data_IF_061892787494
#
_entry.id   IF_061892787494
#
_cell.length_a   1.000
_cell.length_b   1.000
_cell.length_c   1.000
_cell.angle_alpha   90.00
_cell.angle_beta   90.00
_cell.angle_gamma   90.00
#
_symmetry.space_group_name_H-M   'P 1'
#
loop_
_entity.id
_entity.type
_entity.pdbx_description
1 polymer ?
#
# COMPACT_ATOMS: atom_id res chain seq x y z
N UNK A 1 1.95 11.89 7.26
CA UNK A 1 1.74 10.34 6.62
C UNK A 1 0.84 9.93 7.62
N UNK A 2 0.72 10.26 8.59
CA UNK A 2 -0.31 9.49 9.36
C UNK A 2 -1.73 11.00 9.63
N UNK A 3 -2.40 10.48 9.51
CA UNK A 3 -3.57 11.73 9.94
C UNK A 3 -3.82 12.33 11.56
N UNK A 4 -2.85 11.84 12.63
CA UNK A 4 -3.10 12.60 13.69
C UNK A 4 -1.49 13.18 13.42
N UNK A 5 -1.13 14.34 14.76
CA UNK A 5 -0.26 14.72 14.70
C UNK A 5 0.33 14.70 15.86
N UNK A 6 1.53 15.10 16.26
CA UNK A 6 2.17 15.21 17.98
C UNK A 6 2.42 13.33 18.22
N UNK A 7 2.58 13.47 19.68
CA UNK A 7 3.04 12.56 20.69
C UNK A 7 1.97 11.49 20.58
N UNK A 8 2.23 10.01 19.91
CA UNK A 8 0.97 8.98 19.90
C UNK A 8 1.80 7.40 20.23
N UNK A 9 0.61 6.95 20.32
CA UNK A 9 1.45 5.39 20.59
C UNK A 9 1.38 4.41 19.14
N UNK A 10 2.11 3.93 18.90
CA UNK A 10 1.78 2.77 17.13
C UNK A 10 0.36 2.02 17.62
N UNK A 11 -0.34 1.75 18.73
CA UNK A 11 -1.49 1.19 18.79
C UNK A 11 -2.24 1.88 17.78
N UNK A 12 -2.44 3.63 18.22
CA UNK A 12 -3.30 4.34 17.64
C UNK A 12 -3.21 4.82 16.31
N UNK A 13 -2.17 5.09 16.35
CA UNK A 13 -1.47 5.83 14.61
C UNK A 13 -1.77 4.03 13.80
N UNK A 14 -1.66 2.72 14.10
CA UNK A 14 -1.79 1.76 13.33
C UNK A 14 -3.07 1.14 13.12
N UNK A 15 -3.98 2.32 12.91
CA UNK A 15 -5.21 1.94 12.57
C UNK A 15 -5.88 2.59 11.46
N UNK A 16 -6.14 1.49 10.64
CA UNK A 16 -6.23 1.81 9.28
C UNK A 16 -7.82 1.55 8.92
N UNK A 17 -8.69 1.16 9.38
CA UNK A 17 -10.22 1.30 9.15
C UNK A 17 -10.74 2.43 8.79
N UNK A 18 -11.16 2.58 7.09
CA UNK A 18 -11.89 3.08 6.51
C UNK A 18 -11.72 4.36 6.18
N UNK A 19 -12.11 4.94 5.60
CA UNK A 19 -11.79 6.83 5.55
C UNK A 19 -11.27 7.66 6.35
N UNK A 20 -11.43 7.15 7.78
CA UNK A 20 -11.01 8.06 9.32
C UNK A 20 -9.86 7.24 9.43
N UNK A 21 -9.29 6.73 8.72
CA UNK A 21 -8.06 5.86 8.71
C UNK A 21 -6.36 6.51 9.81
N UNK A 22 -6.23 6.37 10.46
CA UNK A 22 -4.63 6.88 11.30
C UNK A 22 -3.44 6.50 10.19
N UNK A 23 -3.30 5.56 9.53
CA UNK A 23 -2.97 4.68 8.54
C UNK A 23 -3.33 4.98 7.18
N UNK A 24 -2.90 5.93 6.97
CA UNK A 24 -3.86 6.64 6.07
C UNK A 24 -3.58 6.57 4.34
N UNK A 25 -2.02 6.40 4.38
CA UNK A 25 -1.09 5.89 3.52
C UNK A 25 -0.33 4.59 3.35
N UNK A 26 0.13 4.44 1.98
CA UNK A 26 1.09 2.82 2.47
C UNK A 26 2.48 3.49 3.12
N UNK A 27 2.82 4.48 3.16
CA UNK A 27 3.84 4.39 3.15
C UNK A 27 3.79 4.74 5.17
N UNK A 28 2.62 4.37 5.85
CA UNK A 28 1.96 4.51 7.24
C UNK A 28 1.79 3.61 7.33
N UNK A 29 1.37 2.39 6.83
CA UNK A 29 1.19 1.20 6.52
C UNK A 29 2.65 0.32 6.45
N UNK A 30 3.54 0.63 6.00
CA UNK A 30 4.89 -0.03 6.00
C UNK A 30 5.73 0.02 7.21
N UNK A 31 5.51 1.11 7.88
CA UNK A 31 6.28 1.87 8.94
C UNK A 31 5.24 1.18 10.61
N UNK A 32 4.59 1.03 10.04
CA UNK A 32 3.53 0.29 11.57
C UNK A 32 3.97 -1.33 11.38
N UNK A 33 3.99 -1.95 9.90
CA UNK A 33 4.40 -3.44 9.93
C UNK A 33 5.67 -3.70 10.09
N UNK A 34 6.58 -2.70 10.05
CA UNK A 34 7.81 -2.95 9.81
C UNK A 34 8.51 -1.99 11.59
N UNK A 35 8.12 -0.80 12.06
CA UNK A 35 8.68 -0.62 13.24
C UNK A 35 7.75 -1.05 14.50
N UNK A 36 9.08 -0.72 15.55
CA UNK A 36 8.61 -1.55 16.66
C UNK A 36 8.33 -0.78 17.68
N UNK A 37 8.63 -0.92 19.29
CA UNK A 37 8.69 -0.61 20.12
C UNK A 37 9.92 -1.06 20.52
N UNK A 38 10.97 -0.73 21.82
CA UNK A 38 12.00 -1.60 22.09
C UNK A 38 11.82 -2.81 22.64
N UNK A 39 10.51 -3.23 22.85
CA UNK A 39 10.16 -4.85 23.24
C UNK A 39 9.28 -5.64 22.22
N UNK A 40 9.64 -4.67 21.13
CA UNK A 40 9.64 -5.17 20.02
C UNK A 40 10.29 -6.00 19.24
N UNK A 41 10.50 -5.97 17.61
CA UNK A 41 11.39 -6.78 16.79
C UNK A 41 11.75 -5.61 15.94
N UNK A 42 12.70 -5.72 16.23
CA UNK A 42 13.50 -5.13 14.63
C UNK A 42 14.11 -5.28 13.86
N UNK A 43 13.10 -6.87 13.63
CA UNK A 43 13.65 -7.79 12.74
C UNK A 43 11.98 -7.98 11.58
N UNK A 44 10.76 -7.13 11.72
CA UNK A 44 9.57 -7.54 11.59
C UNK A 44 9.34 -7.98 10.14
N UNK A 45 9.93 -7.09 9.52
CA UNK A 45 9.76 -6.77 7.87
C UNK A 45 11.05 -7.52 6.99
N UNK A 46 12.70 -7.87 7.68
CA UNK A 46 13.27 -8.01 7.27
C UNK A 46 14.69 -8.71 8.43
N UNK A 47 15.56 -9.12 7.94
CA UNK A 47 16.80 -8.98 9.04
C UNK A 47 17.86 -7.88 8.42
N UNK A 48 17.76 -6.97 9.68
CA UNK A 48 18.92 -6.24 9.15
C UNK A 48 20.09 -6.50 9.73
N UNK A 49 21.31 -6.17 8.78
CA UNK A 49 22.57 -6.04 9.09
C UNK A 49 23.34 -5.00 10.19
N UNK A 50 22.10 -3.90 10.29
CA UNK A 50 22.10 -2.69 11.27
C UNK A 50 21.10 -2.64 11.88
N UNK A 51 20.78 -2.96 13.33
CA UNK A 51 19.75 -2.62 13.91
C UNK A 51 18.82 -1.23 13.37
N UNK A 52 17.81 -1.50 13.59
CA UNK A 52 16.51 -0.61 13.61
C UNK A 52 16.56 -0.04 14.98
N UNK A 53 16.29 0.91 14.90
CA UNK A 53 15.95 2.23 16.02
C UNK A 53 14.67 1.59 16.53
N UNK A 54 14.42 2.12 17.69
CA UNK A 54 12.76 1.78 18.24
C UNK A 54 12.30 3.05 17.64
N UNK A 55 10.73 2.40 17.81
CA UNK A 55 9.65 4.11 17.11
C UNK A 55 8.48 3.52 18.29
N UNK A 56 7.69 4.78 18.70
CA UNK A 56 6.81 4.27 20.08
C UNK A 56 5.75 4.84 19.40
N UNK A 57 5.74 5.05 18.22
CA UNK A 57 4.40 5.73 17.71
C UNK A 57 4.11 7.65 17.47
N UNK A 58 5.44 8.46 18.08
CA UNK A 58 5.16 9.78 17.73
C UNK A 58 5.40 9.98 16.27
N UNK A 59 3.98 10.55 16.02
CA UNK A 59 3.68 10.74 14.50
C UNK A 59 5.18 11.84 13.88
N UNK A 60 5.37 12.81 14.59
CA UNK A 60 6.56 13.78 14.19
C UNK A 60 7.99 12.87 14.13
N UNK A 61 7.91 12.07 14.62
CA UNK A 61 9.72 11.40 14.48
C UNK A 61 9.07 9.94 13.08
N UNK A 62 7.91 9.95 12.85
CA UNK A 62 7.42 9.44 11.68
C UNK A 62 8.32 8.98 9.94
N UNK A 63 8.18 9.97 9.86
CA UNK A 63 9.14 10.29 8.56
C UNK A 63 10.73 10.28 8.99
N UNK A 64 11.45 10.78 10.07
CA UNK A 64 12.16 9.86 10.55
C UNK A 64 12.41 8.08 10.36
N UNK A 65 11.83 8.18 10.70
CA UNK A 65 11.59 6.43 10.72
C UNK A 65 11.15 5.35 9.57
N UNK A 66 10.52 6.29 8.26
CA UNK A 66 10.29 6.01 7.74
C UNK A 66 11.70 5.88 6.53
N UNK A 67 12.74 7.21 6.71
CA UNK A 67 13.56 7.36 5.94
C UNK A 67 15.06 6.40 6.66
N UNK A 68 14.98 5.78 7.82
CA UNK A 68 15.10 4.59 8.30
C UNK A 68 14.62 3.50 7.36
N UNK A 69 13.98 3.07 7.98
CA UNK A 69 13.03 1.87 6.93
C UNK A 69 13.12 1.72 5.51
N UNK A 70 13.01 3.06 4.86
CA UNK A 70 13.00 2.97 3.13
C UNK A 70 14.79 2.72 2.53
N UNK A 71 15.63 2.78 3.13
CA UNK A 71 17.34 2.53 2.95
C UNK A 71 17.18 0.71 2.97
N UNK A 72 15.75 0.26 3.75
CA UNK A 72 16.11 -1.61 3.34
C UNK A 72 15.24 -1.74 1.85
N UNK A 73 14.03 -0.73 1.49
CA UNK A 73 13.65 -1.34 0.21
C UNK A 73 14.66 -0.86 -0.63
N UNK A 74 14.15 -2.54 -1.81
CA UNK A 74 14.66 -1.99 -2.87
C UNK A 74 13.51 -1.53 -4.03
N UNK A 75 13.46 -0.28 -3.94
CA UNK A 75 12.97 0.37 -4.73
C UNK A 75 13.80 0.33 -6.08
N UNK A 76 12.99 -0.68 -7.12
CA UNK A 76 13.36 -0.51 -8.35
C UNK A 76 13.13 0.83 -9.35
N UNK A 77 13.90 1.20 -10.25
CA UNK A 77 13.62 2.34 -10.74
C UNK A 77 12.32 2.92 -11.62
N UNK A 78 12.78 4.49 -12.46
CA UNK A 78 11.66 4.46 -13.05
C UNK A 78 11.33 3.19 -14.34
N UNK A 79 10.11 2.81 -14.09
CA UNK A 79 9.67 1.41 -15.03
C UNK A 79 8.20 2.47 -15.90
N UNK A 80 7.78 2.13 -16.28
CA UNK A 80 6.00 2.24 -17.34
C UNK A 80 5.71 1.38 -16.24
N UNK A 81 4.82 2.15 -15.79
CA UNK A 81 3.57 1.39 -14.30
C UNK A 81 2.57 0.99 -15.64
N UNK A 82 2.40 0.06 -15.47
CA UNK A 82 0.55 -0.57 -15.92
C UNK A 82 -0.15 -0.41 -15.23
N UNK A 83 -1.63 -0.36 -15.38
CA UNK A 83 -2.84 -1.36 -14.15
C UNK A 83 -2.43 -2.37 -14.20
N UNK A 84 -2.26 -3.29 -14.95
CA UNK A 84 -2.06 -4.54 -14.93
C UNK A 84 -1.01 -4.84 -13.43
N UNK A 85 0.10 -4.26 -13.72
CA UNK A 85 1.12 -4.16 -12.68
C UNK A 85 0.66 -3.76 -11.49
N UNK A 86 0.14 -2.66 -11.70
CA UNK A 86 -0.26 -2.48 -9.98
C UNK A 86 -1.52 -2.59 -9.38
N UNK A 87 -2.51 -3.33 -10.23
CA UNK A 87 -3.48 -4.25 -9.69
C UNK A 87 -2.82 -5.35 -9.31
N UNK A 88 -1.67 -5.89 -9.63
CA UNK A 88 -1.28 -7.13 -8.99
C UNK A 88 -0.87 -7.01 -7.86
N UNK A 89 0.17 -6.21 -7.99
CA UNK A 89 0.77 -5.54 -6.56
C UNK A 89 -0.24 -5.24 -5.67
N UNK A 90 -0.74 -4.31 -5.60
CA UNK A 90 -1.98 -4.27 -4.72
C UNK A 90 -2.72 -5.29 -4.25
N UNK A 91 -3.19 -6.12 -4.96
CA UNK A 91 -3.93 -7.28 -4.93
C UNK A 91 -2.80 -8.65 -4.09
N UNK A 92 -1.93 -8.14 -4.59
CA UNK A 92 -0.81 -9.37 -3.98
C UNK A 92 -0.14 -8.72 -2.21
N UNK A 93 -0.43 -7.37 -1.94
CA UNK A 93 -0.65 -6.70 -0.48
C UNK A 93 -1.41 -6.93 -0.11
N UNK A 94 -2.74 -6.78 -0.76
CA UNK A 94 -4.04 -7.02 0.03
C UNK A 94 -4.35 -8.45 0.57
N UNK A 95 -3.62 -9.37 -0.45
CA UNK A 95 -3.88 -10.72 0.01
C UNK A 95 -2.92 -11.21 1.38
N UNK A 96 -1.96 -10.52 1.93
CA UNK A 96 -1.35 -10.66 3.04
C UNK A 96 -1.82 -10.20 4.16
N UNK A 97 -3.45 -9.96 4.64
CA UNK A 97 -4.58 -9.62 5.24
C UNK A 97 -4.62 -10.71 5.71
N UNK A 98 -4.66 -11.10 6.93
CA UNK A 98 -4.84 -12.06 8.03
C UNK A 98 -6.31 -11.62 8.48
N UNK A 99 -7.77 -12.33 8.70
CA UNK A 99 -8.43 -12.07 9.15
C UNK A 99 -8.89 -12.66 10.71
N UNK A 100 -9.60 -12.45 11.62
CA UNK A 100 -10.66 -12.99 12.60
C UNK A 100 -11.52 -12.75 12.57
N UNK A 101 -12.66 -12.97 13.35
CA UNK A 101 -14.57 -12.87 13.10
C UNK A 101 -14.59 -11.47 13.02
N UNK A 102 -13.56 -10.57 13.56
CA UNK A 102 -13.67 -9.26 13.38
C UNK A 102 -13.18 -8.16 13.02
N UNK A 103 -11.92 -8.48 12.82
CA UNK A 103 -10.64 -7.35 12.23
C UNK A 103 -9.81 -8.60 10.94
N UNK A 104 -9.11 -6.97 10.50
CA UNK A 104 -8.44 -7.51 9.14
C UNK A 104 -6.95 -6.74 9.73
N UNK A 105 -6.04 -7.79 9.76
CA UNK A 105 -4.52 -7.56 9.95
C UNK A 105 -3.65 -7.77 8.87
N UNK A 106 -2.91 -6.74 8.63
CA UNK A 106 -1.55 -6.31 7.95
C UNK A 106 -0.52 -6.91 8.40
N UNK A 107 0.80 -7.75 8.50
CA UNK A 107 1.57 -7.59 9.04
C UNK A 107 1.09 -9.06 10.67
N UNK A 108 2.17 -9.16 11.70
CA UNK A 108 2.41 -10.03 12.18
C UNK A 108 1.12 -9.50 13.64
N UNK A 109 0.03 -10.05 13.41
CA UNK A 109 -1.20 -9.53 14.49
C UNK A 109 -0.49 -9.95 16.19
N UNK A 110 -0.44 -11.01 16.40
CA UNK A 110 -0.18 -11.03 18.05
C UNK A 110 -1.68 -11.23 18.44
N UNK A 111 -1.64 -10.59 19.92
CA UNK A 111 -2.66 -10.36 20.44
C UNK A 111 -4.02 -9.79 19.70
N UNK A 112 -3.44 -8.75 18.55
CA UNK A 112 -4.49 -7.70 17.59
C UNK A 112 -4.40 -6.38 18.23
N UNK A 113 -3.46 -6.12 19.30
CA UNK A 113 -3.50 -4.15 19.39
C UNK A 113 -3.15 -3.71 18.53
N UNK A 114 -1.88 -3.88 17.74
CA UNK A 114 -1.03 -3.51 16.81
C UNK A 114 -0.33 -2.37 17.89
N UNK A 115 0.19 -2.81 18.75
CA UNK A 115 1.16 -1.49 19.60
C UNK A 115 2.72 -1.95 19.45
N UNK A 116 3.31 -2.40 18.44
CA UNK A 116 4.76 -2.71 18.21
C UNK A 116 5.42 -3.66 18.89
N UNK A 117 4.85 -4.11 20.36
CA UNK A 117 5.58 -5.08 20.90
C UNK A 117 5.77 -6.73 20.46
N UNK A 118 6.14 -7.30 20.58
CA UNK A 118 6.19 -9.25 19.80
C UNK A 118 4.78 -9.80 20.16
N UNK A 119 4.07 -9.53 21.45
CA UNK A 119 2.95 -10.14 22.15
C UNK A 119 1.56 -9.39 21.26
N UNK A 120 1.89 -8.07 21.08
CA UNK A 120 0.78 -7.54 20.86
C UNK A 120 0.64 -7.24 19.49
N UNK A 121 1.77 -7.53 18.41
CA UNK A 121 1.72 -7.51 17.02
C UNK A 121 2.72 -5.96 16.50
N UNK A 122 3.01 -6.14 15.50
CA UNK A 122 3.66 -5.23 14.68
C UNK A 122 2.79 -5.24 13.42
N UNK A 123 1.51 -4.49 13.00
CA UNK A 123 0.51 -4.30 12.72
C UNK A 123 -0.08 -3.48 11.94
N UNK A 124 -1.07 -3.74 11.42
CA UNK A 124 -1.45 -2.96 11.26
C UNK A 124 -3.25 -2.94 11.05
N UNK A 125 -4.36 -2.95 11.96
CA UNK A 125 -5.69 -3.37 11.97
C UNK A 125 -6.98 -2.45 11.28
N UNK A 126 -7.92 -3.32 10.63
CA UNK A 126 -9.15 -2.88 10.04
C UNK A 126 -9.84 -3.60 10.67
N UNK A 127 -10.41 -2.95 11.58
CA UNK A 127 -11.33 -3.65 12.39
C UNK A 127 -13.00 -3.33 11.58
N UNK A 128 -13.39 -4.23 12.13
CA UNK A 128 -15.07 -4.46 11.31
C UNK A 128 -14.42 -5.36 10.00
N UNK A 129 -13.19 -5.64 9.55
CA UNK A 129 -13.10 -6.42 7.98
C UNK A 129 -13.33 -7.65 8.69
N UNK A 130 -14.38 -7.96 7.86
CA UNK A 130 -14.17 -10.09 7.63
C UNK A 130 -13.67 -10.49 6.31
N UNK A 131 -13.28 -9.67 5.66
CA UNK A 131 -13.03 -10.29 4.15
C UNK A 131 -12.60 -8.42 3.66
N UNK A 132 -11.58 -8.85 2.23
CA UNK A 132 -11.15 -8.04 1.46
C UNK A 132 -12.07 -7.12 1.00
N UNK A 133 -13.29 -7.32 0.33
CA UNK A 133 -14.20 -6.67 0.31
C UNK A 133 -14.73 -5.25 1.50
N UNK A 134 -14.68 -5.96 2.37
CA UNK A 134 -14.79 -4.69 3.46
C UNK A 134 -14.89 -3.33 3.15
N UNK A 135 -15.48 -2.78 3.95
CA UNK A 135 -15.33 -0.82 3.32
C UNK A 135 -14.40 -0.79 4.45
N UNK A 136 -13.72 -1.15 5.61
CA UNK A 136 -12.67 -1.37 6.28
C UNK A 136 -11.43 -1.18 5.79
N UNK A 137 -11.38 -1.55 4.31
CA UNK A 137 -9.87 -1.99 3.92
C UNK A 137 -10.38 -1.08 2.46
N UNK A 138 -11.71 -1.12 1.96
CA UNK A 138 -11.31 -0.67 0.05
C UNK A 138 -11.54 0.58 0.70
N UNK A 139 -12.09 1.76 1.89
CA UNK A 139 -11.98 2.89 2.30
C UNK A 139 -11.26 3.75 2.59
N UNK A 140 -9.99 2.49 3.26
CA UNK A 140 -9.01 3.05 3.32
C UNK A 140 -8.31 3.88 2.67
N UNK A 141 -7.28 5.35 2.48
CA UNK A 141 -7.37 6.54 1.63
C UNK A 141 -6.07 5.87 0.28
N UNK A 142 -5.11 5.10 0.83
CA UNK A 142 -4.55 4.18 0.22
C UNK A 142 -4.92 3.29 -0.81
N UNK A 143 -5.06 2.51 -0.11
CA UNK A 143 -6.34 1.48 -1.22
C UNK A 143 -7.27 2.26 -2.44
N UNK A 144 -8.26 3.18 -1.54
CA UNK A 144 -8.93 3.57 -2.77
C UNK A 144 -8.02 4.57 -3.71
N UNK A 145 -7.19 5.31 -3.24
CA UNK A 145 -5.99 6.11 -4.13
C UNK A 145 -5.58 5.03 -5.22
N UNK A 146 -4.97 4.04 -4.91
CA UNK A 146 -4.30 2.84 -5.73
C UNK A 146 -5.55 2.32 -7.00
N UNK A 147 -6.67 2.21 -6.32
CA UNK A 147 -7.97 1.67 -7.09
C UNK A 147 -8.47 2.60 -7.84
N UNK A 148 -8.32 3.98 -8.19
CA UNK A 148 -8.61 5.27 -8.61
C UNK A 148 -7.24 5.22 -9.57
N UNK A 149 -6.03 5.15 -8.76
CA UNK A 149 -4.77 5.40 -10.09
C UNK A 149 -4.88 4.23 -11.19
N UNK A 150 -5.02 3.02 -11.05
CA UNK A 150 -5.61 1.73 -11.45
C UNK A 150 -6.29 1.78 -12.74
N UNK A 151 -8.02 1.97 -12.56
CA UNK A 151 -8.78 2.74 -13.03
C UNK A 151 -8.44 3.63 -13.81
N UNK A 152 -8.04 4.91 -13.98
CA UNK A 152 -7.15 5.80 -14.62
C UNK A 152 -5.95 5.35 -15.59
N UNK A 153 -4.90 4.27 -15.23
CA UNK A 153 -4.15 4.03 -15.90
C UNK A 153 -5.02 3.25 -16.97
N UNK A 154 -5.80 2.23 -16.68
CA UNK A 154 -6.52 1.50 -17.61
C UNK A 154 -7.00 2.01 -18.77
N UNK A 155 -8.12 3.57 -18.20
CA UNK A 155 -8.52 4.57 -19.07
C UNK A 155 -7.92 4.94 -20.53
N UNK A 156 -6.34 5.21 -19.80
CA UNK A 156 -5.38 5.83 -20.70
C UNK A 156 -4.82 4.61 -21.44
N UNK A 157 -4.77 3.27 -21.72
CA UNK A 157 -4.45 2.30 -22.29
C UNK A 157 -4.79 1.86 -22.71
N UNK A 158 -6.23 1.96 -22.88
CA UNK A 158 -7.34 1.59 -23.92
C UNK A 158 -7.45 2.67 -24.59
N UNK A 159 -7.58 3.71 -24.17
CA UNK A 159 -7.36 5.14 -25.06
C UNK A 159 -6.19 5.36 -25.78
N UNK A 160 -4.89 4.73 -25.80
CA UNK A 160 -4.12 4.72 -26.62
C UNK A 160 -4.47 3.43 -27.30
N UNK A 161 -4.50 2.34 -27.48
CA UNK A 161 -4.71 1.38 -27.95
C UNK A 161 -5.97 1.73 -29.37
N UNK A 162 -6.99 2.48 -28.76
CA UNK A 162 -7.75 2.97 -29.61
C UNK A 162 -7.22 3.65 -30.63
N UNK A 163 -6.53 5.08 -30.67
CA UNK A 163 -5.67 5.92 -31.74
C UNK A 163 -4.82 4.99 -32.42
N UNK A 164 -4.09 4.35 -31.60
CA UNK A 164 -2.87 3.32 -32.89
C UNK A 164 -3.71 2.49 -33.35
N UNK A 165 -5.00 2.13 -33.36
CA UNK A 165 -5.86 1.06 -34.33
C UNK A 165 -6.60 2.01 -35.52
N UNK A 166 -7.00 3.21 -34.57
CA UNK A 166 -7.35 4.53 -35.82
C UNK A 166 -6.25 4.69 -36.79
N UNK A 167 -5.16 4.83 -36.33
CA UNK A 167 -4.29 5.14 -37.36
C UNK A 167 -4.05 3.84 -38.13
N UNK A 168 -3.42 2.72 -37.92
CA UNK A 168 -3.46 1.54 -38.56
C UNK A 168 -4.42 1.40 -39.69
N UNK A 169 -5.96 1.93 -39.41
CA UNK A 169 -6.99 2.19 -40.46
C UNK A 169 -6.82 2.75 -41.39
N UNK A 170 -6.24 4.10 -40.96
CA UNK A 170 -6.14 5.30 -42.10
C UNK A 170 -4.94 4.34 -43.03
N UNK A 171 -3.41 4.16 -42.26
CA UNK A 171 -2.32 3.94 -43.57
C UNK A 171 -2.82 2.60 -44.18
N UNK A 172 -3.85 1.19 -43.82
CA UNK A 172 -4.42 0.78 -44.76
C UNK A 172 -5.79 0.84 -46.11
N UNK A 173 -6.30 2.00 -45.02
CA UNK A 173 -7.35 2.76 -46.51
C UNK A 173 -6.05 3.44 -47.20
N UNK A 174 -5.20 4.12 -47.14
CA UNK A 174 -4.51 4.54 -48.18
C UNK A 174 -3.88 3.80 -48.82
N UNK A 175 -3.37 2.71 -48.57
CA UNK A 175 -2.87 1.72 -49.67
C UNK A 175 -3.55 1.06 -50.75
N UNK A 176 -5.07 1.02 -49.62
CA UNK A 176 -5.69 -0.08 -50.79
C UNK A 176 -6.08 1.14 -51.42
N UNK A 177 -6.21 2.39 -51.46
CA UNK A 177 -6.29 3.54 -53.01
C UNK A 177 -5.08 3.11 -53.47
N UNK A 178 -4.18 3.29 -53.30
CA UNK A 178 -3.30 3.42 -53.98
C UNK A 178 -2.80 1.97 -54.66
N UNK A 179 -3.39 0.88 -54.82
CA UNK A 179 -3.16 -0.31 -54.65
C UNK A 179 -4.37 -0.36 -56.16
N UNK A 180 -5.75 0.47 -56.37
CA UNK A 180 -6.47 0.53 -57.63
C UNK A 180 -6.11 1.50 -58.58
N UNK A 181 -5.18 2.08 -58.51
CA UNK A 181 -4.58 2.89 -59.75
C UNK A 181 -3.30 2.43 -60.18
#
# INVERSE_FOLDING_TARGET
MFSQKGSGNIGTLCYATGATAKAKTIIATITCTCASVASGSAKACWQPKTPLTAWDGSADAATAKWAELKKRCHIPGQAKLTSSELQAALTAVLAQIEFDLSTGYLGGAGTGTCDGTKAAGICVKFTGATGLAHTSIQYNPWVAALNKAIKGLKEIEDATTATAGIEAAIEATKQEEYSLL
#
